data_IF_369470349720
#
_entry.id   IF_369470349720
#
_cell.length_a   1.000
_cell.length_b   1.000
_cell.length_c   1.000
_cell.angle_alpha   90.00
_cell.angle_beta   90.00
_cell.angle_gamma   90.00
#
_symmetry.space_group_name_H-M   'P 1'
#
loop_
_entity.id
_entity.type
_entity.pdbx_description
1 polymer ?
#
# COMPACT_ATOMS: atom_id res chain seq x y z
N UNK A 1 47.79 26.28 3.61
CA UNK A 1 46.51 25.32 4.61
C UNK A 1 46.92 25.17 5.80
N UNK A 2 48.17 25.11 6.12
CA UNK A 2 48.93 24.76 7.50
C UNK A 2 48.43 26.14 8.67
N UNK A 3 47.80 26.90 8.25
CA UNK A 3 47.81 28.44 9.22
C UNK A 3 46.45 28.56 9.49
N UNK A 4 45.19 27.49 9.63
CA UNK A 4 44.24 27.79 9.69
C UNK A 4 43.17 26.72 10.90
N UNK A 5 43.56 26.89 11.99
CA UNK A 5 42.99 25.97 12.83
C UNK A 5 41.55 25.36 12.55
N UNK A 6 41.95 23.77 12.65
CA UNK A 6 41.35 22.96 12.25
C UNK A 6 41.07 22.36 11.00
N UNK A 7 41.75 23.07 10.17
CA UNK A 7 42.07 22.16 8.54
C UNK A 7 42.85 21.09 8.54
N UNK A 8 43.59 21.01 9.09
CA UNK A 8 44.49 20.03 9.48
C UNK A 8 43.87 18.98 10.09
N UNK A 9 43.24 18.96 10.55
CA UNK A 9 42.32 17.50 11.69
C UNK A 9 41.47 17.09 10.53
N UNK A 10 40.58 18.32 9.89
CA UNK A 10 39.71 17.96 8.90
C UNK A 10 40.21 17.21 7.54
N UNK A 11 41.51 17.17 7.42
CA UNK A 11 42.17 17.24 5.97
C UNK A 11 42.51 15.66 6.48
N UNK A 12 43.27 15.49 7.76
CA UNK A 12 43.36 14.38 8.36
C UNK A 12 42.26 13.20 8.26
N UNK A 13 41.30 13.94 8.77
CA UNK A 13 39.65 13.20 8.70
C UNK A 13 39.16 12.69 7.61
N UNK A 14 39.52 13.51 6.29
CA UNK A 14 39.35 13.08 5.06
C UNK A 14 40.19 12.12 4.21
N UNK A 15 41.30 11.81 4.70
CA UNK A 15 42.67 10.88 4.45
C UNK A 15 43.35 12.16 3.03
N UNK A 16 43.55 12.65 3.69
CA UNK A 16 44.18 14.02 2.89
C UNK A 16 43.03 14.44 1.39
N UNK A 17 41.73 14.03 1.45
CA UNK A 17 41.13 14.90 0.63
C UNK A 17 40.58 16.51 0.91
N UNK A 18 40.76 17.50 -0.27
CA UNK A 18 40.15 18.40 -0.37
C UNK A 18 38.65 18.86 -0.76
N UNK A 19 37.67 19.89 -0.10
CA UNK A 19 36.88 19.64 -0.15
C UNK A 19 36.58 20.73 -1.79
N UNK A 20 35.94 20.46 -3.22
CA UNK A 20 36.23 20.89 -4.16
C UNK A 20 34.71 21.68 -4.67
N UNK A 21 34.19 21.62 -3.19
CA UNK A 21 32.65 23.16 -3.44
C UNK A 21 33.29 24.44 -3.18
N UNK A 22 32.37 25.11 -4.02
CA UNK A 22 32.32 26.75 -3.89
C UNK A 22 32.32 27.36 -2.80
N UNK A 23 32.57 28.10 -2.48
CA UNK A 23 32.25 28.34 -0.49
C UNK A 23 31.43 29.65 -1.36
N UNK A 24 30.17 29.97 -0.21
CA UNK A 24 28.85 31.08 -1.26
C UNK A 24 30.45 32.65 -0.46
N UNK A 25 30.70 33.37 -1.36
CA UNK A 25 30.90 34.91 -0.50
C UNK A 25 29.93 35.43 -0.14
N UNK A 26 30.84 36.73 0.67
CA UNK A 26 30.08 37.40 1.75
C UNK A 26 29.18 38.20 0.58
N UNK A 27 27.57 38.05 1.12
CA UNK A 27 27.10 39.10 0.49
C UNK A 27 26.46 40.42 1.22
N UNK A 28 26.42 41.50 0.53
CA UNK A 28 25.75 42.75 1.20
C UNK A 28 24.61 42.18 1.73
N UNK A 29 24.18 43.06 2.88
CA UNK A 29 22.21 42.82 3.23
C UNK A 29 22.44 42.58 4.65
N UNK A 30 20.93 42.36 4.71
CA UNK A 30 20.14 41.85 5.58
C UNK A 30 19.63 40.64 5.45
N UNK A 31 19.72 38.86 5.98
CA UNK A 31 18.43 38.18 5.50
C UNK A 31 17.09 39.13 6.18
N UNK A 32 16.22 38.39 4.96
CA UNK A 32 14.56 39.18 4.94
C UNK A 32 14.08 38.87 6.55
N UNK A 33 13.39 39.51 6.63
CA UNK A 33 12.62 39.34 8.28
C UNK A 33 11.85 38.56 8.66
N UNK A 34 12.47 37.28 9.57
CA UNK A 34 11.82 36.13 9.79
C UNK A 34 12.62 34.88 9.30
N UNK A 35 14.15 35.00 8.53
CA UNK A 35 15.12 34.50 8.22
C UNK A 35 16.25 34.94 8.58
N UNK A 36 16.87 33.76 9.08
CA UNK A 36 18.06 33.68 9.57
C UNK A 36 19.68 33.93 8.64
N UNK A 37 19.13 33.23 7.38
CA UNK A 37 19.92 33.45 6.37
C UNK A 37 19.88 34.03 5.17
N UNK A 38 20.50 34.11 4.06
CA UNK A 38 19.86 34.79 2.82
C UNK A 38 21.03 34.45 1.53
N UNK A 39 20.85 33.79 0.72
CA UNK A 39 21.46 32.93 -0.65
C UNK A 39 21.35 33.98 -1.58
N UNK A 40 22.05 34.70 -2.26
CA UNK A 40 21.70 34.87 -3.55
C UNK A 40 22.61 34.53 -4.85
N UNK A 41 21.80 34.41 -5.23
CA UNK A 41 22.35 33.66 -6.82
C UNK A 41 22.55 34.83 -7.98
N UNK A 42 23.14 35.27 -8.27
CA UNK A 42 23.25 35.86 -9.66
C UNK A 42 22.63 35.24 -11.01
N UNK A 43 21.52 35.44 -11.23
CA UNK A 43 21.35 34.58 -12.62
C UNK A 43 21.95 35.45 -14.24
N UNK A 44 22.38 34.11 -14.59
CA UNK A 44 23.06 34.58 -15.87
C UNK A 44 22.05 34.87 -17.38
N UNK A 45 22.73 36.17 -18.05
CA UNK A 45 21.91 36.25 -19.12
C UNK A 45 20.82 34.98 -19.86
N UNK A 46 19.97 35.69 -20.08
CA UNK A 46 19.18 34.89 -20.80
C UNK A 46 18.36 33.93 -19.54
N UNK A 47 18.82 33.11 -18.25
CA UNK A 47 18.53 32.27 -17.49
C UNK A 47 17.28 32.76 -17.01
N UNK A 48 16.80 34.02 -17.11
CA UNK A 48 15.22 34.66 -16.03
C UNK A 48 14.10 33.45 -16.32
N UNK A 49 13.92 33.38 -17.37
CA UNK A 49 12.49 32.57 -17.83
C UNK A 49 12.88 31.00 -17.57
N UNK A 50 13.84 30.76 -17.94
CA UNK A 50 13.99 28.89 -17.23
C UNK A 50 13.95 28.97 -15.62
N UNK A 51 14.68 29.73 -15.19
CA UNK A 51 14.25 30.12 -13.48
C UNK A 51 12.74 30.48 -12.93
N UNK A 52 12.09 31.31 -13.33
CA UNK A 52 10.46 31.58 -13.28
C UNK A 52 9.55 30.42 -13.44
N UNK A 53 10.12 29.83 -14.69
CA UNK A 53 9.86 28.39 -15.00
C UNK A 53 9.95 27.41 -13.72
N UNK A 54 10.75 26.96 -13.67
CA UNK A 54 11.42 26.21 -12.66
C UNK A 54 10.76 26.35 -11.18
N UNK A 55 10.59 27.56 -10.96
CA UNK A 55 10.17 28.18 -9.53
C UNK A 55 8.47 28.11 -9.59
N UNK A 56 7.38 28.15 -10.51
CA UNK A 56 6.45 27.69 -11.02
C UNK A 56 5.82 26.13 -10.55
N UNK A 57 6.71 25.78 -11.51
CA UNK A 57 6.82 23.91 -11.53
C UNK A 57 7.02 23.34 -9.98
N UNK A 58 7.56 24.41 -8.92
CA UNK A 58 7.40 23.71 -8.16
C UNK A 58 6.25 23.33 -7.15
N UNK A 59 6.28 21.87 -6.83
CA UNK A 59 5.00 20.95 -6.24
C UNK A 59 5.00 20.97 -4.26
N UNK A 60 3.93 20.97 -3.88
CA UNK A 60 4.22 20.80 -2.34
C UNK A 60 4.63 19.99 -2.23
N UNK A 61 4.56 18.37 -2.57
CA UNK A 61 5.26 17.26 -2.27
C UNK A 61 6.83 17.47 -2.33
N UNK A 62 7.28 18.36 -2.63
CA UNK A 62 8.89 18.70 -2.12
C UNK A 62 8.99 18.82 -0.59
N UNK A 63 7.92 18.72 0.10
CA UNK A 63 7.99 18.84 2.02
C UNK A 63 7.88 18.00 2.30
N UNK A 64 7.59 16.67 1.33
CA UNK A 64 7.59 15.28 1.76
C UNK A 64 9.11 14.55 1.85
N UNK A 65 10.28 15.32 1.29
CA UNK A 65 11.37 15.15 1.34
C UNK A 65 12.14 16.08 2.33
N UNK A 66 11.57 17.16 3.07
CA UNK A 66 11.99 18.15 3.35
C UNK A 66 11.22 18.11 5.05
N UNK A 67 11.32 16.89 6.20
CA UNK A 67 10.53 17.33 6.82
C UNK A 67 10.98 18.47 8.32
N UNK A 68 12.07 18.70 7.90
CA UNK A 68 12.38 19.99 8.87
C UNK A 68 11.46 21.03 8.69
N UNK A 69 11.03 21.16 7.11
CA UNK A 69 10.79 22.55 6.60
C UNK A 69 9.04 22.62 6.61
N UNK A 70 8.49 23.78 7.12
CA UNK A 70 7.16 23.58 7.84
C UNK A 70 7.09 24.42 6.42
N UNK A 71 7.53 25.46 5.73
CA UNK A 71 6.92 26.38 4.74
C UNK A 71 7.83 26.90 3.88
N UNK A 72 7.32 27.07 2.40
CA UNK A 72 8.11 27.41 1.43
C UNK A 72 7.20 28.51 0.83
N UNK A 73 7.37 29.72 0.86
CA UNK A 73 7.23 31.00 0.03
C UNK A 73 8.20 30.80 -1.47
N UNK A 74 7.52 31.00 -2.47
CA UNK A 74 7.76 31.41 -3.54
C UNK A 74 7.20 32.05 -4.05
N UNK A 75 8.31 33.45 -3.97
CA UNK A 75 7.94 34.75 -4.65
C UNK A 75 8.48 35.11 -6.46
N UNK A 76 7.80 34.61 -7.45
CA UNK A 76 7.94 35.57 -8.75
C UNK A 76 6.91 36.95 -9.48
N UNK A 77 7.77 37.90 -9.52
CA UNK A 77 6.97 39.06 -10.16
C UNK A 77 6.33 39.66 -9.87
N UNK A 78 6.41 39.70 -7.75
CA UNK A 78 5.45 39.81 -6.84
C UNK A 78 4.71 38.74 -6.67
N UNK A 79 4.29 38.11 -7.36
CA UNK A 79 3.25 37.53 -6.60
C UNK A 79 3.93 36.11 -5.71
N UNK A 80 3.53 36.11 -4.71
CA UNK A 80 3.79 34.92 -3.33
C UNK A 80 2.49 34.09 -3.63
N UNK A 81 3.18 32.44 -4.07
CA UNK A 81 2.50 31.18 -3.49
C UNK A 81 3.19 30.52 -2.30
N UNK A 82 2.45 30.09 -1.46
CA UNK A 82 3.09 29.27 -0.39
C UNK A 82 2.99 27.80 -0.49
N UNK A 83 3.61 26.99 -0.12
CA UNK A 83 4.19 25.56 0.07
C UNK A 83 3.75 25.37 1.93
N UNK A 84 3.29 24.73 1.86
CA UNK A 84 3.43 24.69 3.36
C UNK A 84 2.87 22.85 3.62
N UNK A 85 3.77 22.85 4.82
CA UNK A 85 3.19 21.22 5.51
C UNK A 85 3.07 21.30 7.06
N UNK A 86 1.64 20.47 7.47
CA UNK A 86 1.50 20.45 8.35
C UNK A 86 1.07 19.03 8.91
N UNK A 87 1.58 18.35 9.86
CA UNK A 87 1.27 17.12 10.68
C UNK A 87 -0.43 16.65 10.69
N UNK A 88 -0.29 15.48 10.14
CA UNK A 88 -1.82 14.78 10.11
C UNK A 88 -1.63 13.34 10.74
N UNK A 89 -3.17 13.42 11.20
CA UNK A 89 -3.24 11.69 11.30
C UNK A 89 -2.28 10.93 10.54
N UNK A 90 -1.57 9.98 11.34
CA UNK A 90 -0.39 8.86 10.13
C UNK A 90 0.08 9.51 9.04
N UNK A 91 0.12 11.04 8.98
CA UNK A 91 0.69 11.57 7.84
C UNK A 91 1.08 13.11 7.97
N UNK A 92 1.05 13.54 6.55
CA UNK A 92 1.51 14.72 6.44
C UNK A 92 0.12 15.37 5.73
N UNK A 93 -0.51 17.20 5.93
CA UNK A 93 -1.15 17.57 5.06
C UNK A 93 -0.62 18.64 4.59
N UNK A 94 -0.09 18.87 2.66
CA UNK A 94 0.29 20.02 2.11
C UNK A 94 -0.44 20.13 1.46
N UNK A 95 -0.31 21.77 1.99
CA UNK A 95 -0.98 22.87 0.74
C UNK A 95 -0.56 23.56 -0.08
N UNK A 96 -0.83 23.67 -1.18
CA UNK A 96 -0.36 24.14 -2.33
C UNK A 96 -1.03 25.12 -2.95
N UNK A 97 -0.85 26.30 -2.79
CA UNK A 97 -1.95 27.35 -3.44
C UNK A 97 -3.10 27.19 -3.11
N UNK A 98 -3.31 26.99 -1.69
CA UNK A 98 -4.93 27.09 -1.12
C UNK A 98 -5.38 25.58 -1.14
N UNK A 99 -4.76 24.75 -2.13
CA UNK A 99 -5.55 23.06 -2.00
C UNK A 99 -4.50 22.08 -1.10
N UNK A 100 -5.27 21.82 -0.07
CA UNK A 100 -4.83 20.94 1.00
C UNK A 100 -4.71 19.28 -0.05
N UNK A 101 -3.91 18.63 0.14
CA UNK A 101 -3.66 17.01 0.29
C UNK A 101 -3.19 16.90 1.37
N UNK A 102 -3.88 15.68 2.07
CA UNK A 102 -3.11 14.34 3.12
C UNK A 102 -2.73 13.60 2.70
N UNK A 103 -1.86 13.50 2.96
CA UNK A 103 -0.47 12.16 3.05
C UNK A 103 -0.30 11.31 3.66
N UNK A 104 -0.79 10.02 3.94
CA UNK A 104 -0.57 8.76 4.81
C UNK A 104 1.10 8.72 4.40
N UNK A 105 2.04 8.40 5.56
CA UNK A 105 3.58 8.80 4.99
C UNK A 105 3.97 7.13 5.89
N UNK A 106 4.88 6.37 5.53
CA UNK A 106 5.85 5.31 6.05
C UNK A 106 7.15 5.43 6.54
N UNK A 107 8.00 5.68 6.96
CA UNK A 107 9.07 6.13 7.36
C UNK A 107 10.16 4.77 8.42
N UNK A 108 10.79 4.28 8.14
CA UNK A 108 11.92 3.47 8.29
C UNK A 108 13.40 4.69 8.58
N UNK A 109 14.54 4.06 9.37
CA UNK A 109 15.56 4.96 9.40
C UNK A 109 16.47 3.57 9.94
N UNK A 110 17.86 3.97 10.07
CA UNK A 110 18.66 3.29 10.51
C UNK A 110 19.98 4.15 10.51
N UNK A 111 21.33 2.87 10.16
CA UNK A 111 22.76 3.30 10.41
C UNK A 111 22.77 2.05 9.46
N UNK A 112 23.55 2.47 8.39
CA UNK A 112 24.30 1.38 7.44
C UNK A 112 25.71 1.10 8.55
N UNK A 113 25.87 0.20 8.11
CA UNK A 113 26.98 -0.46 8.30
C UNK A 113 28.08 -0.21 7.90
N UNK A 114 29.60 0.10 8.92
CA UNK A 114 30.84 1.03 8.21
C UNK A 114 31.19 0.29 7.18
N UNK A 115 31.22 -1.27 6.74
CA UNK A 115 31.49 -2.04 5.88
C UNK A 115 30.96 -1.64 4.20
N UNK A 116 29.72 -1.49 4.46
CA UNK A 116 29.00 -1.57 3.56
C UNK A 116 29.17 0.14 2.51
N UNK A 117 29.83 0.87 3.20
CA UNK A 117 30.23 2.11 3.05
C UNK A 117 31.85 2.85 2.44
N UNK A 118 32.54 1.60 2.68
CA UNK A 118 34.03 1.84 3.08
C UNK A 118 34.49 1.73 1.84
N UNK A 119 34.42 1.53 0.74
CA UNK A 119 34.23 1.70 -0.82
C UNK A 119 34.02 3.13 -1.74
N UNK A 120 33.00 3.53 -0.68
CA UNK A 120 32.26 5.07 -1.11
C UNK A 120 33.28 6.27 -1.19
N UNK A 121 33.05 7.04 -1.83
CA UNK A 121 33.61 8.71 -1.85
C UNK A 121 33.78 9.07 -0.23
N UNK A 122 35.13 9.78 0.39
CA UNK A 122 34.78 9.99 2.33
C UNK A 122 33.75 10.90 2.42
N UNK A 123 33.42 11.94 1.58
CA UNK A 123 32.54 12.72 2.25
C UNK A 123 30.98 11.44 2.29
N UNK A 124 31.02 10.40 1.54
CA UNK A 124 30.16 9.99 2.09
C UNK A 124 30.20 8.77 3.32
N UNK A 125 31.58 8.05 3.85
CA UNK A 125 31.58 7.06 4.46
C UNK A 125 30.70 7.31 6.09
N UNK A 126 30.91 8.75 6.39
CA UNK A 126 30.59 9.13 7.40
C UNK A 126 28.91 9.46 7.68
N UNK A 127 28.15 9.40 6.46
CA UNK A 127 26.71 9.57 6.44
C UNK A 127 25.88 8.50 6.41
N UNK A 128 25.95 7.50 7.44
CA UNK A 128 25.47 6.31 7.18
C UNK A 128 24.63 6.05 7.72
N UNK A 129 23.77 7.48 8.35
CA UNK A 129 22.61 7.67 8.71
C UNK A 129 21.88 7.76 7.57
N UNK A 130 20.42 6.81 7.45
CA UNK A 130 19.29 7.17 6.15
C UNK A 130 17.81 7.04 7.02
N UNK A 131 17.27 7.51 6.15
CA UNK A 131 15.59 7.25 6.20
C UNK A 131 15.22 6.86 5.09
N UNK A 132 14.22 6.05 4.50
CA UNK A 132 13.46 5.52 3.58
C UNK A 132 12.30 6.40 4.15
N UNK A 133 11.34 6.80 3.04
CA UNK A 133 9.77 7.57 3.65
C UNK A 133 8.97 6.91 1.92
N UNK A 134 7.80 6.40 2.25
CA UNK A 134 6.76 5.72 1.24
C UNK A 134 5.83 6.71 1.51
N UNK A 135 4.94 7.35 0.51
CA UNK A 135 3.71 8.01 1.12
C UNK A 135 2.65 7.99 -0.36
N UNK A 136 1.58 7.96 -0.06
CA UNK A 136 0.36 8.07 -0.77
C UNK A 136 -0.39 9.45 -0.64
N UNK A 137 -0.65 9.83 -1.14
CA UNK A 137 -2.25 10.71 -0.96
C UNK A 137 -3.50 10.13 -0.74
N UNK A 138 -4.66 10.51 0.18
CA UNK A 138 -5.48 10.42 0.67
C UNK A 138 -6.43 11.15 0.03
N UNK A 139 -7.48 10.68 -0.90
CA UNK A 139 -9.07 11.21 -1.32
C UNK A 139 -9.54 12.26 -0.14
N UNK A 140 -9.63 13.72 -0.54
CA UNK A 140 -10.44 14.36 0.45
C UNK A 140 -11.88 14.78 -0.23
N UNK A 141 -12.15 13.71 -0.92
CA UNK A 141 -13.70 14.10 -1.65
C UNK A 141 -14.74 13.60 -0.20
N UNK A 142 -15.78 14.38 -0.55
CA UNK A 142 -16.99 14.71 0.25
C UNK A 142 -17.71 13.65 -0.10
N UNK A 143 -17.73 12.68 -1.04
CA UNK A 143 -18.60 11.71 -1.04
C UNK A 143 -18.47 10.48 -0.05
N UNK A 144 -17.94 10.43 0.77
CA UNK A 144 -17.97 9.28 1.99
C UNK A 144 -16.36 8.70 1.68
N UNK A 145 -15.62 8.97 0.31
CA UNK A 145 -14.28 8.44 0.52
C UNK A 145 -13.03 9.04 0.96
N UNK A 146 -13.79 9.64 2.36
CA UNK A 146 -12.20 10.75 3.42
C UNK A 146 -11.57 9.80 3.44
N UNK A 147 -10.34 9.50 3.06
CA UNK A 147 -8.73 8.91 3.85
C UNK A 147 -8.49 7.84 3.05
N UNK A 148 -9.46 7.58 2.16
CA UNK A 148 -8.80 6.50 1.35
C UNK A 148 -7.72 6.50 0.36
N UNK A 149 -7.19 5.28 0.24
CA UNK A 149 -5.58 6.34 -0.26
C UNK A 149 -6.02 6.02 -2.26
N UNK A 150 -5.69 6.79 -2.57
CA UNK A 150 -5.22 7.25 -3.93
C UNK A 150 -4.19 7.32 -4.75
N UNK A 151 -3.86 5.93 -5.29
CA UNK A 151 -2.31 5.49 -5.81
C UNK A 151 -1.82 6.65 -7.43
N UNK A 152 -0.84 6.96 -6.90
CA UNK A 152 -0.13 7.78 -7.76
C UNK A 152 -0.33 7.33 -9.30
N UNK A 153 -0.42 8.42 -10.35
CA UNK A 153 -0.03 7.90 -11.79
C UNK A 153 0.91 7.04 -12.62
N UNK A 154 1.12 6.91 -12.97
CA UNK A 154 2.49 5.93 -13.83
C UNK A 154 3.45 7.22 -14.25
N UNK A 155 4.78 6.65 -14.14
CA UNK A 155 5.86 7.69 -14.33
C UNK A 155 6.28 8.63 -13.05
N UNK A 156 6.13 7.76 -12.19
CA UNK A 156 6.90 7.72 -11.11
C UNK A 156 8.46 7.83 -10.83
N UNK A 157 9.19 8.24 -10.62
CA UNK A 157 10.56 8.35 -10.20
C UNK A 157 10.98 8.43 -8.57
N UNK A 158 11.87 8.01 -8.37
CA UNK A 158 12.45 7.74 -6.87
C UNK A 158 13.43 9.18 -6.65
N UNK A 159 13.20 9.47 -5.54
CA UNK A 159 13.48 10.97 -5.36
C UNK A 159 14.99 10.65 -3.70
N UNK A 160 16.00 11.44 -4.21
CA UNK A 160 17.09 10.97 -3.50
C UNK A 160 17.92 12.17 -3.17
N UNK A 161 17.48 13.49 -2.43
CA UNK A 161 15.89 13.84 -2.15
C UNK A 161 15.24 14.31 -3.40
N UNK A 162 15.97 14.66 -4.49
CA UNK A 162 15.24 15.45 -5.79
C UNK A 162 14.64 14.30 -6.53
N UNK A 163 14.01 14.60 -7.78
CA UNK A 163 13.95 13.60 -8.48
C UNK A 163 15.14 13.11 -9.30
N UNK A 164 15.30 11.80 -8.84
CA UNK A 164 16.25 10.81 -10.19
C UNK A 164 15.47 10.74 -11.57
N UNK A 165 16.64 10.07 -12.41
CA UNK A 165 15.93 9.32 -13.17
C UNK A 165 15.81 7.96 -13.31
N UNK A 166 15.90 7.38 -11.87
CA UNK A 166 15.41 6.17 -11.76
C UNK A 166 13.48 5.72 -11.98
N UNK A 167 12.96 5.02 -12.84
CA UNK A 167 11.70 5.11 -12.77
C UNK A 167 11.00 4.55 -12.01
N UNK A 168 10.14 4.46 -11.26
CA UNK A 168 9.07 3.57 -10.43
C UNK A 168 7.87 3.48 -11.01
N UNK A 169 7.58 2.60 -10.90
CA UNK A 169 6.17 1.65 -11.16
C UNK A 169 5.37 1.11 -9.97
N UNK A 170 5.73 1.44 -8.59
CA UNK A 170 4.94 1.48 -7.48
C UNK A 170 4.20 2.97 -7.59
N UNK A 171 2.36 2.71 -7.64
CA UNK A 171 2.37 4.31 -7.66
C UNK A 171 2.36 4.45 -6.52
N UNK A 172 3.15 5.45 -5.55
CA UNK A 172 3.16 5.68 -4.24
C UNK A 172 4.93 6.18 -4.44
N UNK A 173 5.17 7.79 -3.93
CA UNK A 173 6.33 8.23 -3.66
C UNK A 173 7.08 7.89 -2.59
N UNK A 174 8.53 7.51 -3.42
CA UNK A 174 9.83 6.66 -2.60
C UNK A 174 10.35 8.20 -2.55
N UNK A 175 10.93 8.51 -1.58
CA UNK A 175 12.30 9.12 -1.23
C UNK A 175 13.24 8.41 -0.26
N UNK A 176 14.35 8.41 -0.41
CA UNK A 176 15.30 7.27 0.05
C UNK A 176 16.73 8.26 -0.34
N UNK A 177 17.37 7.71 0.67
CA UNK A 177 19.20 8.81 -0.17
C UNK A 177 20.22 7.42 -0.84
N UNK A 178 19.57 6.51 -1.70
CA UNK A 178 19.90 5.96 -2.69
C UNK A 178 21.27 6.55 -3.22
N UNK A 179 22.65 6.12 -3.33
CA UNK A 179 23.99 6.31 -3.57
C UNK A 179 23.71 6.93 -5.32
N UNK A 180 23.29 7.84 -5.73
CA UNK A 180 23.67 8.28 -6.98
C UNK A 180 25.09 8.55 -7.78
N UNK A 181 24.87 8.63 -9.39
CA UNK A 181 26.15 8.65 -10.06
C UNK A 181 26.65 10.07 -9.96
N UNK A 182 28.07 10.32 -10.22
CA UNK A 182 28.14 11.65 -10.83
C UNK A 182 27.51 12.76 -11.02
N UNK A 183 26.49 12.44 -12.22
CA UNK A 183 25.70 13.47 -12.63
C UNK A 183 24.08 13.58 -11.93
N UNK A 184 23.91 12.78 -10.60
CA UNK A 184 22.72 12.78 -10.03
C UNK A 184 21.91 12.11 -10.22
N UNK A 185 21.64 11.32 -11.70
CA UNK A 185 20.63 10.95 -12.72
C UNK A 185 20.43 9.55 -11.95
N UNK A 186 21.53 8.51 -12.05
CA UNK A 186 21.03 6.97 -11.76
C UNK A 186 21.72 6.92 -10.54
N UNK A 187 20.96 5.30 -9.54
CA UNK A 187 21.37 4.54 -8.68
C UNK A 187 22.84 3.74 -9.05
N UNK A 188 23.80 4.12 -8.36
CA UNK A 188 24.74 3.45 -8.36
C UNK A 188 24.84 1.65 -7.83
N UNK A 189 24.70 0.81 -8.33
CA UNK A 189 24.32 -0.81 -8.35
C UNK A 189 25.40 -1.18 -6.92
N UNK A 190 25.23 -1.55 -5.42
CA UNK A 190 26.03 -2.18 -4.89
C UNK A 190 25.43 -2.53 -3.28
N UNK A 191 26.27 -2.63 -2.79
CA UNK A 191 25.63 -3.62 -1.14
C UNK A 191 25.02 -2.29 -0.20
N UNK A 192 24.67 -0.86 -0.13
CA UNK A 192 24.29 0.18 0.09
C UNK A 192 22.75 -0.11 -0.24
N UNK A 193 22.72 0.12 -1.98
CA UNK A 193 21.55 -0.09 -2.63
C UNK A 193 20.76 -1.08 -2.53
N UNK A 194 21.29 -2.35 -2.03
CA UNK A 194 20.67 -3.71 -1.79
C UNK A 194 20.07 -3.47 -0.42
N UNK A 195 20.91 -2.69 0.63
CA UNK A 195 20.19 -2.69 1.84
C UNK A 195 19.14 -1.42 1.92
N UNK A 196 19.13 -0.41 1.26
CA UNK A 196 17.89 0.60 1.41
C UNK A 196 16.65 -0.07 0.50
N UNK A 197 17.30 -1.07 -0.74
CA UNK A 197 16.40 -1.83 -1.27
C UNK A 197 15.39 -2.63 -0.20
N UNK A 198 15.42 -3.13 0.41
CA UNK A 198 15.27 -4.14 1.39
C UNK A 198 14.23 -2.97 2.75
N UNK A 199 15.62 -1.99 3.54
CA UNK A 199 14.69 -1.03 4.15
C UNK A 199 13.53 -0.39 3.48
N UNK A 200 13.44 -0.29 2.41
CA UNK A 200 12.25 0.23 1.50
C UNK A 200 11.24 -0.35 1.17
N UNK A 201 11.38 -1.53 0.97
CA UNK A 201 10.46 -3.16 0.76
C UNK A 201 9.52 -2.82 2.78
N UNK A 202 10.35 -2.91 3.20
CA UNK A 202 9.42 -3.26 4.30
C UNK A 202 8.64 -2.18 5.11
N UNK A 203 9.47 -0.41 4.69
CA UNK A 203 8.35 0.68 4.73
C UNK A 203 7.25 0.66 4.26
N UNK A 204 7.28 0.00 2.78
CA UNK A 204 6.13 -0.20 1.95
C UNK A 204 5.26 -1.14 2.52
N UNK A 205 5.75 -2.31 3.58
CA UNK A 205 4.68 -2.67 4.19
C UNK A 205 3.96 -2.42 5.23
N UNK A 206 4.75 -1.33 5.93
CA UNK A 206 3.96 -0.53 6.86
C UNK A 206 3.18 0.09 6.70
N UNK A 207 3.24 0.89 4.88
CA UNK A 207 2.62 1.69 4.46
C UNK A 207 1.19 0.76 4.51
N UNK A 208 1.60 -0.05 3.87
CA UNK A 208 -0.13 -0.70 3.53
C UNK A 208 -0.99 -0.96 4.75
N UNK A 209 0.05 -1.50 5.64
CA UNK A 209 -0.35 -1.76 6.88
C UNK A 209 -1.51 -1.00 7.41
N UNK A 210 -0.90 0.48 7.46
CA UNK A 210 -1.61 1.56 8.53
C UNK A 210 -2.35 2.47 7.71
N UNK A 211 -2.64 1.56 6.19
CA UNK A 211 -4.23 2.16 5.37
C UNK A 211 -5.48 1.68 6.03
N UNK A 212 -6.56 1.99 6.06
CA UNK A 212 -7.85 1.76 6.22
C UNK A 212 -7.71 0.28 5.18
N UNK A 213 -8.60 -0.59 5.14
CA UNK A 213 -8.74 -1.67 4.37
C UNK A 213 -10.21 -1.44 3.51
N UNK A 214 -9.43 -0.78 1.96
CA UNK A 214 -10.04 -0.53 1.11
C UNK A 214 -9.35 -1.83 -0.34
N UNK A 215 -10.59 -2.26 -0.85
CA UNK A 215 -9.94 -2.90 -2.31
C UNK A 215 -8.89 -1.91 -3.23
N UNK A 216 -8.80 -0.69 -3.31
CA UNK A 216 -7.83 -0.17 -4.06
C UNK A 216 -6.60 -0.17 -3.40
N UNK A 217 -6.10 -1.36 -2.40
CA UNK A 217 -4.96 -1.35 -2.20
C UNK A 217 -4.64 -2.57 -2.60
N UNK A 218 -5.14 -3.05 -3.38
CA UNK A 218 -4.66 -3.96 -4.45
C UNK A 218 -3.91 -3.92 -5.61
N UNK A 219 -4.28 -2.28 -6.36
CA UNK A 219 -3.65 -1.45 -7.15
C UNK A 219 -1.97 -0.96 -6.55
N UNK A 220 -2.14 -1.10 -5.37
CA UNK A 220 -0.16 -0.65 -4.73
C UNK A 220 0.35 -2.14 -4.95
N UNK A 221 0.12 -3.23 -5.37
CA UNK A 221 0.30 -4.44 -5.27
C UNK A 221 1.41 -4.32 -6.68
N UNK A 222 2.86 -4.66 -6.33
CA UNK A 222 3.77 -4.56 -7.81
C UNK A 222 3.51 -5.23 -8.55
N UNK A 223 3.10 -5.12 -9.68
CA UNK A 223 2.80 -6.02 -10.99
C UNK A 223 4.29 -6.70 -11.47
N UNK A 224 4.01 -8.01 -11.43
CA UNK A 224 4.99 -9.40 -12.10
C UNK A 224 5.11 -8.42 -13.21
N UNK A 225 6.61 -8.36 -13.97
CA UNK A 225 7.01 -8.66 -15.44
C UNK A 225 7.17 -7.25 -15.77
N UNK A 226 6.65 -6.00 -15.09
CA UNK A 226 6.45 -4.56 -15.75
C UNK A 226 7.52 -3.65 -15.33
N UNK A 227 9.00 -4.33 -14.60
CA UNK A 227 9.70 -3.31 -14.22
C UNK A 227 10.33 -2.44 -15.44
N UNK A 228 10.34 -1.18 -14.96
CA UNK A 228 10.65 0.33 -15.67
C UNK A 228 12.48 0.28 -15.66
N UNK A 229 12.90 -0.61 -14.54
CA UNK A 229 14.73 -0.79 -14.54
C UNK A 229 14.84 -1.75 -13.64
N UNK A 230 16.70 -1.56 -13.30
CA UNK A 230 17.25 -2.92 -12.51
C UNK A 230 16.13 -2.41 -11.19
N UNK A 231 16.76 -1.02 -10.71
CA UNK A 231 16.17 -0.88 -9.07
C UNK A 231 14.65 -1.04 -8.57
N UNK A 232 13.98 -0.48 -9.53
CA UNK A 232 12.35 -0.82 -10.11
C UNK A 232 12.49 -1.96 -9.85
N UNK A 233 12.38 -3.19 -10.26
CA UNK A 233 12.91 -4.49 -10.28
C UNK A 233 13.16 -5.32 -9.32
N UNK A 234 14.47 -5.01 -8.35
CA UNK A 234 14.69 -5.19 -7.57
C UNK A 234 13.21 -4.71 -6.08
N UNK A 235 12.94 -3.23 -6.39
CA UNK A 235 11.94 -2.70 -5.15
C UNK A 235 10.60 -3.57 -4.88
N UNK A 236 10.13 -3.55 -6.81
CA UNK A 236 9.13 -4.46 -7.00
C UNK A 236 9.17 -5.71 -6.63
N UNK A 237 10.18 -6.84 -6.43
CA UNK A 237 10.59 -7.54 -5.84
C UNK A 237 10.06 -7.53 -4.71
N UNK A 238 10.75 -6.96 -3.69
CA UNK A 238 11.17 -7.04 -2.36
C UNK A 238 9.86 -6.40 -1.79
N UNK A 239 9.44 -5.69 -2.43
CA UNK A 239 7.98 -4.83 -2.03
C UNK A 239 6.87 -6.41 -1.92
N UNK A 240 6.98 -7.00 -3.09
CA UNK A 240 5.76 -8.50 -3.15
C UNK A 240 6.63 -9.34 -2.16
N UNK A 241 7.47 -9.95 -1.71
CA UNK A 241 7.83 -10.81 -0.86
C UNK A 241 7.16 -10.30 0.18
N UNK A 242 7.89 -8.90 0.38
CA UNK A 242 6.89 -8.31 1.74
C UNK A 242 5.68 -8.20 2.13
N UNK A 243 5.08 -7.76 1.18
CA UNK A 243 3.45 -8.11 1.15
C UNK A 243 2.80 -9.16 1.22
N UNK A 244 3.56 -10.18 1.14
CA UNK A 244 3.08 -11.43 0.78
C UNK A 244 3.02 -12.72 2.60
N UNK A 245 4.33 -11.62 3.61
CA UNK A 245 4.15 -12.08 4.55
C UNK A 245 3.38 -11.17 5.73
N UNK A 246 3.37 -9.70 5.29
CA UNK A 246 2.81 -8.81 6.67
C UNK A 246 1.12 -9.28 6.30
N UNK A 247 0.60 -8.96 7.69
CA UNK A 247 -1.26 -8.40 8.02
C UNK A 247 -1.71 -7.65 7.67
N UNK A 248 -1.94 -7.67 6.33
CA UNK A 248 -2.47 -6.14 5.56
C UNK A 248 -4.03 -6.04 5.09
N UNK A 249 -4.35 -7.77 4.82
CA UNK A 249 -5.70 -7.72 3.83
C UNK A 249 -6.36 -8.18 5.07
N UNK A 250 -8.16 -7.81 5.16
CA UNK A 250 -9.11 -7.58 6.03
C UNK A 250 -9.55 -9.34 5.96
N UNK A 251 -10.67 -9.58 6.71
CA UNK A 251 -10.96 -10.78 7.03
C UNK A 251 -12.54 -10.54 6.98
N UNK A 252 -13.36 -11.12 6.41
CA UNK A 252 -14.97 -10.96 5.92
C UNK A 252 -15.42 -11.53 7.26
N UNK A 253 -16.47 -10.39 7.73
CA UNK A 253 -16.95 -10.49 9.22
C UNK A 253 -16.20 -10.33 10.16
N UNK A 254 -14.92 -9.99 10.39
CA UNK A 254 -14.18 -9.81 11.69
C UNK A 254 -13.52 -8.35 11.47
N UNK A 255 -14.45 -7.26 11.69
CA UNK A 255 -14.05 -6.04 12.08
C UNK A 255 -12.28 -5.35 12.54
N UNK A 256 -11.72 -5.18 11.90
CA UNK A 256 -10.20 -4.50 12.49
C UNK A 256 -9.48 -5.72 12.34
N UNK A 257 -9.28 -6.75 11.94
CA UNK A 257 -8.84 -8.12 11.84
C UNK A 257 -8.02 -7.84 10.59
N UNK A 258 -6.40 -7.88 10.56
CA UNK A 258 -5.91 -8.18 9.42
C UNK A 258 -4.77 -9.82 9.22
N UNK A 259 -4.95 -9.83 8.18
CA UNK A 259 -4.49 -11.48 7.70
C UNK A 259 -2.98 -11.25 6.73
N UNK A 260 -2.23 -12.36 6.60
CA UNK A 260 -1.45 -12.09 5.46
C UNK A 260 -2.06 -12.92 4.71
N UNK A 261 -1.62 -12.78 2.97
CA UNK A 261 -2.06 -13.18 2.03
C UNK A 261 -2.49 -14.85 1.49
N UNK A 262 -1.12 -15.59 2.30
CA UNK A 262 -1.26 -16.80 2.10
C UNK A 262 -2.52 -17.10 3.50
N UNK A 263 -2.57 -17.03 4.56
CA UNK A 263 -4.16 -17.20 4.75
C UNK A 263 -5.44 -16.92 4.22
N UNK A 264 -5.26 -15.87 3.02
CA UNK A 264 -6.64 -15.34 2.59
C UNK A 264 -7.06 -16.42 1.92
N UNK A 265 -8.58 -16.16 1.45
CA UNK A 265 -9.27 -16.70 0.43
C UNK A 265 -10.14 -15.90 -0.42
N UNK A 266 -10.11 -15.75 -1.17
CA UNK A 266 -10.88 -15.06 -2.73
C UNK A 266 -12.05 -15.95 -3.28
N UNK A 267 -13.51 -15.75 -2.93
CA UNK A 267 -14.65 -16.59 -3.33
C UNK A 267 -14.59 -16.27 -5.28
N UNK A 268 -14.63 -16.82 -6.05
CA UNK A 268 -14.84 -16.78 -7.13
C UNK A 268 -16.06 -15.96 -7.50
N UNK A 269 -17.16 -16.45 -7.28
CA UNK A 269 -18.36 -15.58 -7.58
C UNK A 269 -18.75 -14.46 -6.43
N UNK A 270 -17.77 -13.92 -5.84
CA UNK A 270 -18.00 -13.69 -4.38
C UNK A 270 -19.10 -12.54 -4.46
N UNK A 271 -20.85 -12.31 -3.50
CA UNK A 271 -21.41 -11.13 -3.35
C UNK A 271 -21.84 -10.94 -2.02
N UNK A 272 -21.75 -10.13 -1.59
CA UNK A 272 -21.70 -10.10 0.12
C UNK A 272 -22.53 -10.75 0.85
N UNK A 273 -23.82 -11.41 0.33
CA UNK A 273 -25.06 -12.01 0.98
C UNK A 273 -24.05 -13.47 1.00
N UNK A 274 -23.33 -14.08 -0.36
CA UNK A 274 -22.27 -15.45 -0.15
C UNK A 274 -21.32 -15.44 0.37
N UNK A 275 -20.38 -13.84 0.46
CA UNK A 275 -19.45 -14.30 1.42
C UNK A 275 -19.59 -13.94 3.05
N UNK A 276 -20.85 -13.55 3.53
CA UNK A 276 -21.29 -13.15 4.75
C UNK A 276 -22.44 -14.37 5.28
N UNK A 277 -22.76 -15.63 4.20
CA UNK A 277 -23.35 -16.98 4.75
C UNK A 277 -21.97 -18.02 4.90
N UNK A 278 -20.94 -17.47 4.18
CA UNK A 278 -19.96 -18.40 4.54
C UNK A 278 -18.45 -18.23 5.52
N UNK A 279 -18.92 -16.58 5.93
CA UNK A 279 -18.06 -15.79 7.02
C UNK A 279 -18.02 -17.01 7.61
N UNK A 280 -16.92 -17.26 8.63
CA UNK A 280 -16.60 -17.98 9.92
C UNK A 280 -16.92 -19.96 9.86
N UNK A 281 -17.20 -19.86 8.39
CA UNK A 281 -16.49 -21.30 7.83
C UNK A 281 -15.72 -21.55 6.65
N UNK A 282 -15.50 -20.76 5.90
CA UNK A 282 -14.28 -20.57 5.09
C UNK A 282 -13.26 -19.09 5.90
N UNK A 283 -11.93 -20.08 6.74
CA UNK A 283 -11.30 -19.38 7.14
C UNK A 283 -10.22 -18.34 6.00
N UNK A 284 -10.09 -17.26 6.91
CA UNK A 284 -9.53 -16.41 5.75
C UNK A 284 -10.39 -15.61 4.60
N UNK A 285 -11.98 -15.76 4.70
CA UNK A 285 -12.22 -15.27 3.69
C UNK A 285 -12.01 -13.79 3.59
N UNK A 286 -11.81 -13.31 2.55
CA UNK A 286 -11.85 -11.75 2.15
C UNK A 286 -13.08 -11.29 1.63
N UNK A 287 -13.88 -10.08 1.93
CA UNK A 287 -14.50 -9.50 1.56
C UNK A 287 -15.31 -9.31 0.14
N UNK A 288 -16.61 -9.52 -0.19
CA UNK A 288 -16.63 -9.92 -1.68
C UNK A 288 -16.29 -8.51 -2.55
N UNK A 289 -15.80 -7.27 -1.95
CA UNK A 289 -15.59 -6.41 -2.74
C UNK A 289 -13.80 -6.89 -2.82
N UNK A 290 -13.11 -7.10 -2.54
CA UNK A 290 -11.89 -7.69 -2.91
C UNK A 290 -11.59 -8.57 -3.73
N UNK A 291 -12.96 -9.38 -4.27
CA UNK A 291 -12.75 -10.62 -5.12
C UNK A 291 -12.87 -10.43 -6.62
N UNK A 292 -13.06 -8.93 -7.08
CA UNK A 292 -13.45 -8.38 -8.44
C UNK A 292 -12.22 -8.89 -9.08
N UNK A 293 -12.77 -9.11 -10.52
CA UNK A 293 -12.08 -9.69 -12.11
C UNK A 293 -11.10 -9.31 -12.12
N UNK A 294 -10.88 -7.81 -11.93
CA UNK A 294 -10.39 -7.04 -12.40
C UNK A 294 -8.98 -6.80 -11.37
N UNK A 295 -8.79 -7.42 -10.44
CA UNK A 295 -7.90 -7.66 -9.53
C UNK A 295 -7.36 -8.90 -9.25
N UNK A 296 -7.59 -9.77 -10.13
CA UNK A 296 -7.28 -11.27 -9.95
C UNK A 296 -5.27 -10.97 -10.43
N UNK A 297 -5.02 -10.40 -10.89
CA UNK A 297 -3.43 -10.15 -11.33
C UNK A 297 -2.68 -10.08 -9.72
N UNK A 298 -2.94 -9.13 -9.26
CA UNK A 298 -2.90 -8.53 -7.72
C UNK A 298 -2.79 -9.74 -6.77
N UNK A 299 -4.07 -10.50 -6.64
CA UNK A 299 -4.02 -11.44 -6.01
C UNK A 299 -3.62 -12.72 -6.29
N UNK A 300 -3.48 -13.04 -7.57
CA UNK A 300 -2.56 -14.20 -8.01
C UNK A 300 -1.03 -14.04 -7.90
N UNK A 301 -0.55 -12.31 -7.44
CA UNK A 301 0.97 -12.30 -7.66
C UNK A 301 0.93 -12.43 -5.90
N UNK A 302 -0.04 -12.12 -5.20
CA UNK A 302 0.00 -12.00 -3.60
C UNK A 302 -0.24 -13.91 -3.24
N UNK A 303 -0.58 -14.42 -4.25
CA UNK A 303 -0.79 -15.99 -3.92
C UNK A 303 -1.95 -16.72 -3.36
N UNK A 304 -2.82 -15.53 -3.27
CA UNK A 304 -4.07 -15.56 -2.50
C UNK A 304 -4.97 -16.72 -3.18
N UNK A 305 -5.26 -17.26 -2.20
CA UNK A 305 -6.25 -18.83 -2.71
C UNK A 305 -7.81 -18.58 -3.63
N UNK A 306 -8.10 -19.00 -4.39
CA UNK A 306 -9.42 -19.23 -5.13
C UNK A 306 -10.23 -20.12 -4.54
N UNK A 307 -10.98 -19.63 -4.36
CA UNK A 307 -12.64 -20.32 -3.85
C UNK A 307 -13.49 -20.71 -4.75
N UNK A 308 -13.76 -22.01 -5.40
CA UNK A 308 -14.54 -21.85 -6.53
C UNK A 308 -15.97 -22.52 -5.61
N UNK A 309 -16.93 -22.29 -6.01
CA UNK A 309 -18.65 -22.64 -5.19
C UNK A 309 -18.51 -24.62 -4.81
N UNK A 310 -18.35 -25.36 -5.76
CA UNK A 310 -17.58 -26.83 -5.87
C UNK A 310 -17.29 -26.90 -3.79
N UNK A 311 -15.80 -26.07 -3.63
CA UNK A 311 -14.88 -26.13 -2.76
C UNK A 311 -15.83 -25.82 -1.51
N UNK A 312 -16.55 -24.56 -1.43
CA UNK A 312 -17.39 -24.12 -0.78
C UNK A 312 -18.39 -24.61 0.03
N UNK A 313 -19.04 -25.19 -0.89
CA UNK A 313 -20.32 -26.58 -0.38
C UNK A 313 -19.48 -27.52 0.53
N UNK A 314 -18.06 -28.43 -0.04
CA UNK A 314 -17.65 -28.99 0.75
C UNK A 314 -17.22 -28.70 1.97
N UNK A 315 -16.48 -27.67 1.93
CA UNK A 315 -16.19 -27.03 3.46
C UNK A 315 -17.05 -26.93 4.27
N UNK A 316 -18.82 -26.86 3.78
CA UNK A 316 -19.39 -26.82 5.11
C UNK A 316 -20.16 -27.99 5.07
N UNK A 317 -19.57 -29.15 4.47
CA UNK A 317 -19.58 -30.98 4.97
C UNK A 317 -19.40 -30.71 6.36
N UNK A 318 -20.38 -31.40 6.73
CA UNK A 318 -19.76 -31.45 8.66
C UNK A 318 -20.17 -30.30 9.79
N UNK A 319 -20.23 -29.09 9.12
CA UNK A 319 -20.75 -28.23 10.14
C UNK A 319 -22.29 -28.39 10.45
N UNK A 320 -21.74 -28.71 11.91
CA UNK A 320 -23.21 -28.42 12.53
C UNK A 320 -23.49 -27.11 13.00
N UNK A 321 -25.05 -26.73 12.47
CA UNK A 321 -25.87 -25.63 12.40
C UNK A 321 -27.22 -25.42 12.46
N UNK A 322 -27.94 -24.76 13.25
CA UNK A 322 -29.42 -24.84 13.03
C UNK A 322 -29.62 -24.53 11.52
N UNK A 323 -31.18 -24.97 11.47
CA UNK A 323 -31.69 -25.04 9.85
C UNK A 323 -32.10 -23.67 9.35
N UNK A 324 -32.14 -22.73 10.12
CA UNK A 324 -32.05 -21.23 9.96
C UNK A 324 -30.72 -20.58 9.03
N UNK A 325 -29.90 -21.40 9.52
CA UNK A 325 -28.08 -20.81 8.90
C UNK A 325 -28.58 -21.51 7.69
N UNK A 326 -28.97 -22.44 7.50
CA UNK A 326 -28.57 -23.37 5.93
C UNK A 326 -30.23 -22.34 5.37
N UNK A 327 -30.93 -21.80 5.32
CA UNK A 327 -31.76 -21.36 4.59
C UNK A 327 -30.98 -19.95 4.00
N UNK A 328 -30.58 -19.38 5.07
CA UNK A 328 -29.83 -18.15 4.94
C UNK A 328 -28.84 -18.80 3.73
N UNK A 329 -27.83 -19.60 3.87
CA UNK A 329 -26.98 -20.02 3.03
C UNK A 329 -27.23 -20.47 1.69
N UNK A 330 -28.43 -21.58 1.66
CA UNK A 330 -28.94 -21.59 0.14
C UNK A 330 -29.62 -20.09 -0.20
N UNK A 331 -29.95 -19.32 0.38
CA UNK A 331 -30.33 -18.22 0.03
C UNK A 331 -29.02 -17.29 -0.76
N UNK A 332 -28.04 -17.32 -0.03
CA UNK A 332 -26.77 -16.46 -0.23
C UNK A 332 -26.49 -17.22 -2.17
N UNK A 333 -26.45 -18.81 -1.92
CA UNK A 333 -26.73 -19.24 -3.25
C UNK A 333 -27.21 -19.52 -4.36
N UNK A 334 -28.08 -18.89 -4.31
CA UNK A 334 -28.89 -18.77 -5.60
C UNK A 334 -28.15 -18.08 -7.14
N UNK A 335 -28.95 -18.65 -7.50
CA UNK A 335 -28.13 -18.12 -9.14
C UNK A 335 -26.58 -18.93 -8.78
N UNK A 336 -26.06 -19.62 -8.43
CA UNK A 336 -24.77 -20.26 -8.26
C UNK A 336 -25.28 -21.24 -9.36
N UNK A 337 -24.26 -22.36 -10.18
CA UNK A 337 -24.13 -23.05 -10.93
C UNK A 337 -24.79 -24.74 -9.87
N UNK A 338 -25.73 -24.95 -10.89
CA UNK A 338 -26.26 -26.72 -10.04
C UNK A 338 -25.50 -28.07 -10.00
N UNK A 339 -24.66 -27.76 -10.69
CA UNK A 339 -23.61 -29.00 -10.69
C UNK A 339 -22.09 -28.18 -9.70
N UNK A 340 -21.98 -27.21 -9.21
CA UNK A 340 -21.39 -26.74 -8.34
C UNK A 340 -22.21 -27.33 -6.10
N UNK A 341 -23.59 -27.48 -6.56
CA UNK A 341 -24.47 -27.28 -5.72
C UNK A 341 -24.76 -28.72 -5.57
N UNK A 342 -24.39 -29.59 -6.34
CA UNK A 342 -25.16 -31.16 -5.81
C UNK A 342 -24.67 -31.74 -4.86
N UNK A 343 -23.50 -31.15 -4.34
CA UNK A 343 -23.50 -32.07 -3.04
C UNK A 343 -23.43 -31.10 -1.25
N UNK A 344 -24.17 -30.19 -1.53
CA UNK A 344 -24.93 -29.28 -0.75
C UNK A 344 -25.05 -29.56 0.53
N UNK A 345 -24.90 -30.12 1.57
CA UNK A 345 -26.07 -30.28 2.51
C UNK A 345 -27.28 -30.44 2.38
N UNK A 346 -28.23 -30.86 2.81
CA UNK A 346 -29.29 -30.36 3.44
C UNK A 346 -29.69 -31.33 4.77
N UNK A 347 -29.93 -30.29 5.41
CA UNK A 347 -31.04 -30.78 7.37
C UNK A 347 -31.92 -31.29 6.98
N UNK A 348 -32.90 -31.87 6.84
CA UNK A 348 -33.95 -33.28 7.13
C UNK A 348 -34.32 -33.14 8.49
N UNK A 349 -35.57 -33.20 8.35
CA UNK A 349 -36.76 -32.64 9.34
C UNK A 349 -36.78 -34.24 10.75
N UNK A 350 -36.06 -35.10 9.96
CA UNK A 350 -35.97 -36.32 11.16
C UNK A 350 -34.59 -36.26 11.83
N UNK A 351 -33.85 -35.17 12.06
CA UNK A 351 -32.90 -34.47 12.62
C UNK A 351 -31.13 -34.67 11.66
N UNK A 352 -31.42 -35.73 11.10
CA UNK A 352 -30.41 -36.26 10.03
C UNK A 352 -30.22 -35.22 8.70
N UNK A 353 -28.89 -35.33 8.46
CA UNK A 353 -28.44 -34.46 6.91
C UNK A 353 -28.37 -35.29 5.75
N UNK A 354 -28.74 -35.07 4.55
CA UNK A 354 -28.53 -35.59 3.30
C UNK A 354 -27.26 -34.80 2.69
N UNK A 355 -26.75 -35.59 2.30
CA UNK A 355 -25.42 -35.21 1.54
C UNK A 355 -25.62 -34.48 0.14
N UNK A 356 -26.40 -34.36 0.03
CA UNK A 356 -26.99 -33.22 -1.20
C UNK A 356 -28.45 -33.04 -1.50
N UNK A 357 -28.82 -32.04 -2.40
CA UNK A 357 -30.39 -32.28 -2.98
C UNK A 357 -31.28 -33.13 -3.44
N UNK A 358 -30.52 -34.11 -4.02
CA UNK A 358 -30.68 -35.42 -5.13
C UNK A 358 -31.60 -36.61 -3.61
N UNK A 359 -32.91 -36.77 -4.35
CA UNK A 359 -33.07 -37.27 -3.46
C UNK A 359 -34.17 -37.16 -2.78
N UNK A 360 -33.58 -35.58 -1.74
CA UNK A 360 -34.43 -34.66 -0.82
C UNK A 360 -35.57 -34.27 -1.58
N UNK A 361 -36.93 -34.74 -0.57
CA UNK A 361 -38.58 -33.95 -0.92
C UNK A 361 -38.65 -32.71 -0.14
N UNK A 362 -39.18 -31.72 -0.64
CA UNK A 362 -39.31 -30.55 -0.51
C UNK A 362 -41.21 -30.28 -0.01
N UNK A 363 -41.15 -30.30 1.65
CA UNK A 363 -42.41 -30.64 2.29
C UNK A 363 -43.75 -28.95 1.82
N UNK A 364 -44.94 -29.20 0.99
CA UNK A 364 -45.43 -28.19 1.01
C UNK A 364 -46.13 -27.39 2.33
N UNK A 365 -46.33 -26.60 2.10
CA UNK A 365 -46.86 -25.20 3.26
C UNK A 365 -48.20 -26.31 4.03
N UNK A 366 -47.72 -26.27 5.28
CA UNK A 366 -49.22 -26.93 6.29
C UNK A 366 -48.90 -28.61 6.43
N UNK A 367 -47.79 -29.48 5.41
CA UNK A 367 -47.92 -30.52 5.75
C UNK A 367 -46.71 -30.58 6.86
N UNK A 368 -47.57 -31.94 8.14
CA UNK A 368 -47.04 -32.41 9.56
C UNK A 368 -46.37 -33.25 9.04
N UNK A 369 -44.86 -32.40 8.70
CA UNK A 369 -43.29 -33.51 8.41
C UNK A 369 -43.38 -34.10 9.88
N UNK A 370 -43.64 -33.51 11.08
CA UNK A 370 -43.25 -34.67 12.32
C UNK A 370 -44.09 -35.78 12.28
N UNK A 371 -45.00 -35.72 11.86
CA UNK A 371 -45.73 -37.22 11.30
C UNK A 371 -44.93 -37.87 10.88
N UNK A 372 -44.44 -37.41 10.01
CA UNK A 372 -44.12 -38.19 8.71
C UNK A 372 -42.76 -39.36 8.82
N UNK A 373 -41.98 -38.74 9.78
CA UNK A 373 -40.95 -39.73 10.24
C UNK A 373 -40.94 -41.62 10.66
N UNK A 374 -41.85 -42.31 10.61
CA UNK A 374 -41.81 -43.28 10.56
C UNK A 374 -41.58 -43.95 9.34
N UNK A 375 -41.62 -43.45 7.82
CA UNK A 375 -41.89 -43.21 6.54
C UNK A 375 -40.81 -43.50 6.35
N UNK A 376 -39.38 -42.93 6.74
CA UNK A 376 -38.03 -42.89 6.21
C UNK A 376 -37.64 -42.39 5.17
N UNK A 377 -38.72 -41.13 4.65
CA UNK A 377 -38.37 -40.26 3.82
C UNK A 377 -37.49 -39.51 4.63
N UNK A 378 -36.91 -38.63 3.26
CA UNK A 378 -35.75 -37.70 3.08
C UNK A 378 -36.71 -36.20 2.99
N UNK A 379 -37.01 -36.01 4.38
CA UNK A 379 -38.07 -34.89 3.85
C UNK A 379 -36.49 -33.09 4.46
N UNK A 380 -36.57 -32.63 3.63
CA UNK A 380 -35.84 -31.55 4.35
C UNK A 380 -36.51 -30.62 5.41
N UNK A 381 -36.03 -30.42 6.31
CA UNK A 381 -36.56 -29.29 7.55
C UNK A 381 -36.68 -28.09 6.53
N UNK A 382 -38.52 -28.19 7.11
CA UNK A 382 -39.18 -26.54 6.84
C UNK A 382 -38.19 -25.10 7.01
N UNK A 383 -37.70 -25.23 8.31
CA UNK A 383 -36.79 -24.15 8.74
C UNK A 383 -35.43 -23.81 7.93
N UNK A 384 -34.87 -24.84 7.10
CA UNK A 384 -33.50 -24.65 6.16
C UNK A 384 -34.57 -24.80 4.69
N UNK A 385 -35.35 -25.18 4.25
CA UNK A 385 -36.40 -25.28 3.12
C UNK A 385 -37.11 -23.86 2.55
N UNK A 386 -37.73 -23.62 3.73
CA UNK A 386 -38.03 -21.80 3.30
C UNK A 386 -37.35 -20.54 3.02
N UNK A 387 -38.00 -19.64 2.83
CA UNK A 387 -36.76 -18.57 2.63
C UNK A 387 -36.70 -18.02 4.27
N UNK A 388 -35.52 -16.98 4.17
CA UNK A 388 -34.90 -16.79 5.42
C UNK A 388 -35.53 -15.57 5.69
N UNK A 389 -36.40 -15.84 7.25
CA UNK A 389 -37.02 -14.69 7.35
C UNK A 389 -36.57 -13.05 7.51
#
# INVERSE_FOLDING_TARGET
>A
MASVPGLAAELARRDGAVPVLRLPWPAEGTPPEGFATAVVLPLRAGARAGVAAALEALRGELLLALPGLGSVDVVVDGRMRTLSAAPADGGIAITDGGRATVWRVAQRSGELPAGLVADRPVEERGRRSWTVTWAVPLDDSADGRRGRPSPLPSGQVVHAPTPSDEPLTLPARLIAPFPLGPDRRHVVPGPVTDALVTAAAEAYADLLASLPADPVLLALVPRAGLAGAALDAALGSAVLDRLRAVAWLPVAGRDGVRQPPDRAAALDDATDERVAALAGVLPGLLPAAWSRRSDLPARTALGIRRIAIAEAVEAVRGVERPASWWAELYAALDGADREELAALPVPLADGRTAHGPAGVLLPDPGLPVDRLGPLGLRLADPAAAGPPA
#
